data_IF_359254109872
#
_entry.id   IF_359254109872
#
_cell.length_a   1.000
_cell.length_b   1.000
_cell.length_c   1.000
_cell.angle_alpha   90.00
_cell.angle_beta   90.00
_cell.angle_gamma   90.00
#
_symmetry.space_group_name_H-M   'P 1'
#
loop_
_entity.id
_entity.type
_entity.pdbx_description
1 polymer ?
#
# COMPACT_ATOMS: atom_id res chain seq x y z
N UNK A 1 -14.07 10.47 -16.78
CA UNK A 1 -14.19 11.08 -15.39
C UNK A 1 -12.55 11.96 -14.80
N UNK A 2 -13.09 12.67 -14.08
CA UNK A 2 -12.19 14.28 -13.75
C UNK A 2 -11.62 13.51 -12.94
N UNK A 3 -10.26 13.45 -12.60
CA UNK A 3 -8.89 13.34 -11.81
C UNK A 3 -9.28 13.32 -10.30
N UNK A 4 -9.94 14.57 -9.97
CA UNK A 4 -11.10 14.92 -8.57
C UNK A 4 -11.85 13.74 -8.26
N UNK A 5 -12.26 12.84 -8.92
CA UNK A 5 -13.69 12.31 -8.74
C UNK A 5 -13.19 10.49 -8.67
N UNK A 6 -11.52 10.35 -8.65
CA UNK A 6 -11.49 9.28 -8.41
C UNK A 6 -11.19 9.07 -7.11
N UNK A 7 -11.91 7.90 -6.44
CA UNK A 7 -11.31 7.73 -5.06
C UNK A 7 -10.28 7.28 -4.64
N UNK A 8 -9.54 6.55 -3.55
CA UNK A 8 -8.45 6.17 -3.09
C UNK A 8 -9.24 4.30 -3.33
N UNK A 9 -10.32 4.45 -3.31
CA UNK A 9 -10.76 2.61 -3.30
C UNK A 9 -10.49 2.07 -4.38
N UNK A 10 -10.70 3.52 -5.63
CA UNK A 10 -10.57 2.85 -7.34
C UNK A 10 -9.04 2.10 -7.41
N UNK A 11 -8.15 3.25 -6.67
CA UNK A 11 -6.55 3.27 -6.87
C UNK A 11 -6.34 1.87 -6.58
N UNK A 12 -6.76 1.34 -4.92
CA UNK A 12 -6.41 0.31 -4.45
C UNK A 12 -7.09 -1.09 -5.51
N UNK A 13 -8.21 -0.79 -6.29
CA UNK A 13 -8.75 -1.74 -7.25
C UNK A 13 -7.97 -1.81 -8.10
N UNK A 14 -7.36 -0.70 -8.88
CA UNK A 14 -6.70 -0.75 -9.73
C UNK A 14 -4.47 -1.37 -9.57
N UNK A 15 -4.18 -1.03 -8.42
CA UNK A 15 -3.17 -1.89 -7.72
C UNK A 15 -2.91 -3.25 -7.51
N UNK A 16 -4.50 -3.60 -6.97
CA UNK A 16 -4.59 -5.14 -6.83
C UNK A 16 -4.12 -5.94 -8.51
N UNK A 17 -4.94 -5.26 -9.33
CA UNK A 17 -4.64 -6.00 -10.31
C UNK A 17 -3.64 -6.19 -10.99
N UNK A 18 -2.75 -4.83 -10.76
CA UNK A 18 -1.10 -4.80 -11.23
C UNK A 18 -0.25 -5.98 -10.55
N UNK A 19 -0.53 -6.16 -9.26
CA UNK A 19 -0.34 -7.03 -8.51
C UNK A 19 -0.57 -8.89 -8.87
N UNK A 20 -1.82 -8.86 -9.23
CA UNK A 20 -2.58 -10.20 -9.99
C UNK A 20 -1.39 -10.28 -11.03
N UNK A 21 -1.36 -9.35 -12.29
CA UNK A 21 -0.98 -9.50 -13.69
C UNK A 21 0.67 -9.69 -12.96
N UNK A 22 1.19 -8.68 -12.28
CA UNK A 22 2.97 -9.58 -12.03
C UNK A 22 3.16 -10.67 -11.64
N UNK A 23 2.28 -11.14 -10.84
CA UNK A 23 2.49 -12.40 -9.91
C UNK A 23 3.25 -11.85 -8.66
N UNK A 24 3.61 -10.74 -8.64
CA UNK A 24 4.28 -10.19 -6.76
C UNK A 24 3.87 -10.61 -5.90
N UNK A 25 4.58 -11.28 -4.85
CA UNK A 25 3.70 -11.24 -3.51
C UNK A 25 3.84 -10.46 -2.61
N UNK A 26 3.03 -9.66 -3.01
CA UNK A 26 2.61 -8.76 -1.98
C UNK A 26 0.90 -8.62 -1.87
N UNK A 27 0.27 -8.45 -0.25
CA UNK A 27 -1.06 -8.77 -0.38
C UNK A 27 -1.38 -7.48 0.57
N UNK A 28 -2.79 -6.96 0.21
CA UNK A 28 -3.43 -6.34 0.70
C UNK A 28 -3.71 -6.31 2.97
N UNK A 29 -2.90 -5.26 3.04
CA UNK A 29 -3.40 -5.34 4.12
C UNK A 29 -4.26 -4.27 5.10
N UNK A 30 -5.25 -4.52 5.65
CA UNK A 30 -6.34 -4.62 7.10
C UNK A 30 -5.55 -3.43 8.07
N UNK A 31 -5.39 -2.25 7.20
CA UNK A 31 -4.83 -1.32 8.88
C UNK A 31 -6.08 -0.42 9.66
N UNK A 32 -7.11 -1.17 9.31
CA UNK A 32 -8.80 -0.51 10.08
C UNK A 32 -8.47 -0.93 11.59
N UNK A 33 -9.41 -0.98 11.94
CA UNK A 33 -9.94 -1.59 13.74
C UNK A 33 -11.43 -1.99 13.48
N UNK A 34 -11.44 -3.32 14.28
CA UNK A 34 -12.39 -3.93 14.17
C UNK A 34 -13.07 -3.58 15.73
N UNK A 35 -14.79 -4.13 16.07
CA UNK A 35 -15.06 -3.67 17.67
C UNK A 35 -15.42 -5.43 18.24
N UNK A 36 -15.20 -5.23 19.18
CA UNK A 36 -15.14 -6.77 19.80
C UNK A 36 -16.08 -6.44 20.96
N UNK A 37 -17.60 -7.23 21.11
CA UNK A 37 -18.18 -7.15 22.12
C UNK A 37 -19.28 -5.78 21.90
N UNK A 38 -20.21 -5.36 22.89
CA UNK A 38 -20.94 -4.81 22.85
C UNK A 38 -21.22 -4.01 24.18
N UNK A 39 -21.99 -2.34 23.69
CA UNK A 39 -22.06 -1.56 24.85
C UNK A 39 -21.34 -1.58 25.26
N UNK A 40 -20.94 -1.25 27.04
CA UNK A 40 -19.80 -0.61 27.83
C UNK A 40 -18.67 -1.80 28.18
N UNK A 41 -18.76 -2.69 27.15
CA UNK A 41 -17.38 -3.91 27.17
C UNK A 41 -16.82 -4.14 25.77
N UNK A 42 -17.62 -3.15 24.80
CA UNK A 42 -16.87 -2.80 23.44
C UNK A 42 -15.49 -2.41 23.61
N UNK A 43 -14.89 -2.90 22.40
CA UNK A 43 -12.95 -2.75 22.44
C UNK A 43 -12.94 -2.43 20.68
N UNK A 44 -11.99 -1.59 20.62
CA UNK A 44 -11.46 -1.67 19.27
C UNK A 44 -9.92 -2.22 19.15
N UNK A 45 -9.74 -3.32 18.18
CA UNK A 45 -8.80 -3.73 18.01
C UNK A 45 -8.05 -3.66 16.90
N UNK A 46 -7.19 -2.69 16.83
CA UNK A 46 -6.44 -2.25 15.37
C UNK A 46 -5.67 -3.80 14.64
N UNK A 47 -5.98 -3.64 13.50
CA UNK A 47 -5.29 -5.06 12.84
C UNK A 47 -3.95 -4.80 12.18
N UNK A 48 -3.61 -3.30 12.16
CA UNK A 48 -1.91 -3.19 12.26
C UNK A 48 -1.29 -1.84 12.53
N UNK A 49 0.00 -1.64 12.82
CA UNK A 49 0.36 -0.71 13.08
C UNK A 49 0.02 0.65 12.44
N UNK A 50 0.17 1.87 13.14
CA UNK A 50 0.20 3.45 12.38
C UNK A 50 0.69 3.15 11.02
N UNK A 51 0.12 3.94 9.87
CA UNK A 51 1.33 4.22 8.86
C UNK A 51 1.49 3.24 8.11
N UNK A 52 1.09 1.74 8.47
CA UNK A 52 1.51 0.36 7.44
C UNK A 52 1.03 0.90 6.35
N UNK A 53 1.53 0.25 5.11
CA UNK A 53 1.04 0.68 4.17
C UNK A 53 -0.31 -0.53 3.09
N UNK A 54 -0.74 -0.07 2.65
CA UNK A 54 -2.13 -0.98 1.71
C UNK A 54 -2.01 -1.94 1.33
N UNK A 55 -0.40 -2.16 0.74
CA UNK A 55 0.02 -3.43 -0.22
C UNK A 55 1.24 -3.67 0.57
N UNK A 56 1.88 -4.85 1.65
CA UNK A 56 3.00 -5.62 2.08
C UNK A 56 3.24 -6.58 1.55
N UNK A 57 4.57 -6.82 1.25
CA UNK A 57 5.01 -8.44 0.94
C UNK A 57 6.56 -8.23 0.34
N UNK A 58 7.31 -9.05 -0.33
CA UNK A 58 8.37 -9.15 -1.24
C UNK A 58 8.19 -9.22 -2.84
N UNK A 59 9.21 -8.10 -2.94
CA UNK A 59 9.82 -8.17 -4.56
C UNK A 59 10.47 -9.65 -5.15
N UNK A 60 10.45 -9.79 -6.41
CA UNK A 60 11.11 -10.63 -7.04
C UNK A 60 12.95 -11.07 -6.58
N UNK A 61 13.29 -9.97 -6.09
CA UNK A 61 14.65 -9.88 -5.18
C UNK A 61 14.52 -10.45 -4.07
N UNK A 62 13.94 -10.54 -3.54
CA UNK A 62 13.72 -10.79 -1.96
C UNK A 62 13.35 -9.70 -1.12
N UNK A 63 13.64 -8.56 -1.75
CA UNK A 63 13.22 -7.31 -1.04
C UNK A 63 11.88 -6.65 -0.37
N UNK A 64 11.87 -6.23 0.97
CA UNK A 64 10.60 -5.76 1.53
C UNK A 64 10.05 -4.96 0.36
N UNK A 65 8.76 -4.99 0.17
CA UNK A 65 7.98 -4.28 -0.68
C UNK A 65 6.75 -3.75 -0.38
N UNK A 66 6.80 -2.33 -0.45
CA UNK A 66 5.37 -1.74 0.42
C UNK A 66 4.74 -0.44 -0.30
N UNK A 67 3.37 -0.70 -0.77
CA UNK A 67 3.00 0.16 -1.94
C UNK A 67 1.63 1.09 -0.86
N UNK A 68 1.62 2.48 -0.86
CA UNK A 68 0.47 3.03 -0.41
C UNK A 68 -0.35 3.61 -1.49
N UNK A 69 -1.65 3.50 -1.38
CA UNK A 69 -2.51 3.78 -2.41
C UNK A 69 -3.13 5.37 -1.82
N UNK A 70 -2.99 6.64 -3.06
CA UNK A 70 -3.54 7.45 -2.72
C UNK A 70 -4.16 8.02 -3.94
N UNK A 71 -5.58 8.75 -3.46
CA UNK A 71 -6.34 8.98 -4.42
C UNK A 71 -5.88 10.44 -5.09
N UNK A 72 -5.76 10.25 -6.60
CA UNK A 72 -5.22 11.21 -7.40
C UNK A 72 -4.84 12.83 -7.30
N UNK A 73 -5.96 13.41 -6.44
CA UNK A 73 -6.39 14.46 -6.34
C UNK A 73 -6.54 14.54 -4.74
N UNK A 74 -5.73 15.25 -4.03
CA UNK A 74 -5.46 15.54 -2.62
C UNK A 74 -5.35 14.58 -1.88
N UNK A 75 -4.58 13.49 -2.52
CA UNK A 75 -4.10 12.40 -1.56
C UNK A 75 -3.01 12.71 -0.56
N UNK A 76 -2.98 12.39 0.40
CA UNK A 76 -1.73 13.33 1.62
C UNK A 76 -1.60 12.06 2.16
N UNK A 77 -0.41 11.53 2.16
CA UNK A 77 0.42 11.15 3.45
C UNK A 77 0.32 11.23 5.05
N UNK A 78 -0.23 10.77 5.94
CA UNK A 78 -0.03 10.68 7.33
C UNK A 78 1.62 10.91 7.88
N UNK A 79 2.14 11.79 8.90
CA UNK A 79 3.36 11.20 9.29
C UNK A 79 3.83 10.37 9.46
N UNK A 80 3.14 8.98 9.85
CA UNK A 80 3.46 7.60 10.60
C UNK A 80 3.32 7.02 8.88
N UNK A 81 2.24 7.54 7.65
CA UNK A 81 2.93 6.62 6.62
C UNK A 81 4.15 7.34 5.79
N UNK A 82 4.76 8.34 6.22
CA UNK A 82 5.48 9.07 5.69
C UNK A 82 7.08 8.37 6.48
N UNK A 83 6.68 8.35 7.73
CA UNK A 83 8.20 7.43 8.80
C UNK A 83 8.14 6.17 8.06
N UNK A 84 7.37 5.66 7.85
CA UNK A 84 7.23 3.88 7.05
C UNK A 84 7.67 3.68 5.96
N UNK A 85 7.33 4.45 4.56
CA UNK A 85 8.09 4.45 3.80
C UNK A 85 9.42 4.90 3.55
N UNK A 86 9.67 6.18 4.53
CA UNK A 86 11.12 6.40 4.59
C UNK A 86 12.30 5.68 5.43
N UNK A 87 11.62 4.46 6.09
CA UNK A 87 12.30 3.65 6.89
C UNK A 87 12.06 2.40 5.99
N UNK A 88 11.48 2.08 5.45
CA UNK A 88 11.64 0.91 4.85
C UNK A 88 12.59 0.99 3.54
N UNK A 89 12.43 2.19 2.77
CA UNK A 89 14.01 2.20 1.90
C UNK A 89 15.04 2.76 2.40
N UNK A 90 15.10 3.18 3.23
CA UNK A 90 16.67 3.37 4.31
C UNK A 90 17.26 2.25 4.51
N UNK A 91 16.11 0.89 4.97
CA UNK A 91 17.08 -0.19 5.41
C UNK A 91 17.11 -1.25 3.87
N UNK A 92 17.00 -0.68 2.87
CA UNK A 92 17.09 -1.83 1.82
C UNK A 92 15.64 -2.33 0.68
N UNK A 93 14.82 -2.35 1.85
CA UNK A 93 13.20 -2.24 0.86
C UNK A 93 13.01 -1.15 0.13
N UNK A 94 11.32 -1.70 -0.76
CA UNK A 94 11.03 -0.68 -1.58
C UNK A 94 9.74 -0.15 -1.30
N UNK A 95 9.51 1.16 -0.94
CA UNK A 95 8.35 1.86 -0.87
C UNK A 95 7.64 3.15 -1.63
N UNK A 96 6.48 3.04 -1.96
CA UNK A 96 6.41 3.85 -2.37
C UNK A 96 4.87 3.73 -2.35
N UNK A 97 4.35 5.27 -2.78
CA UNK A 97 3.25 6.10 -2.78
C UNK A 97 2.78 5.97 -4.37
N UNK A 98 1.18 5.15 -4.99
CA UNK A 98 0.89 5.09 -5.89
C UNK A 98 -0.94 5.79 -6.08
N UNK A 99 -0.91 6.45 -7.44
CA UNK A 99 -2.05 7.26 -6.97
C UNK A 99 -3.12 6.99 -8.51
N UNK A 100 -2.41 5.43 -8.94
CA UNK A 100 -2.96 4.72 -10.38
C UNK A 100 -1.95 3.30 -10.50
N UNK A 101 -2.79 2.30 -10.78
CA UNK A 101 -2.23 1.28 -11.50
C UNK A 101 -1.30 1.01 -12.12
N UNK A 102 -1.49 2.16 -13.09
CA UNK A 102 -0.12 2.48 -14.43
C UNK A 102 0.85 3.30 -13.40
N UNK A 103 0.67 3.69 -12.51
CA UNK A 103 1.75 4.47 -11.99
C UNK A 103 2.94 3.75 -10.95
N UNK A 104 2.31 2.35 -10.49
CA UNK A 104 2.62 1.33 -9.53
C UNK A 104 3.28 0.43 -10.19
N UNK A 105 2.49 0.07 -11.65
CA UNK A 105 3.54 -0.89 -12.63
C UNK A 105 4.28 -0.14 -12.95
N UNK A 106 4.73 0.99 -13.18
CA UNK A 106 5.73 2.57 -13.82
C UNK A 106 6.75 1.96 -12.61
N UNK A 107 6.45 2.21 -11.25
CA UNK A 107 7.44 2.18 -9.93
C UNK A 107 7.87 0.87 -9.90
N UNK A 108 7.26 -0.44 -9.97
CA UNK A 108 7.80 -1.45 -10.06
C UNK A 108 9.06 -2.02 -10.61
N UNK A 109 8.67 -1.45 -12.13
CA UNK A 109 9.80 -1.40 -13.17
C UNK A 109 11.15 -0.48 -12.70
N UNK A 110 10.42 0.59 -12.53
CA UNK A 110 11.61 1.80 -12.00
C UNK A 110 12.71 1.11 -11.36
N UNK A 111 12.12 0.42 -10.14
CA UNK A 111 12.75 -0.17 -8.99
C UNK A 111 13.62 -1.21 -9.12
N UNK A 112 13.15 -2.01 -10.03
CA UNK A 112 13.69 -3.22 -10.62
C UNK A 112 12.94 -4.59 -9.16
N UNK A 113 11.49 -4.38 -9.22
CA UNK A 113 11.13 -5.36 -8.41
C UNK A 113 10.52 -6.59 -9.37
N UNK A 114 10.78 -6.31 -10.67
CA UNK A 114 10.05 -7.65 -11.05
C UNK A 114 11.22 -8.10 -11.73
N UNK A 115 12.43 -8.02 -11.07
CA UNK A 115 13.57 -8.53 -12.43
C UNK A 115 14.07 -9.76 -11.24
N UNK A 116 14.77 -11.14 -11.84
CA UNK A 116 15.32 -11.69 -10.86
C UNK A 116 14.09 -12.81 -11.06
N UNK A 117 14.28 -13.95 -10.38
CA UNK A 117 13.70 -15.38 -10.54
C UNK A 117 12.90 -15.86 -9.43
#
# INVERSE_FOLDING_TARGET
>A
MDLKDIPESAVIQQVKQVIKMTGLKIQRINTGSFQIGAGQNRRYIKTAEAGTCDFEGYDNQGRFLAIECKRPSGGRLSPAQRERIEDINAKGGVAFVAHSGAEALEKLKQYGCLNGA
#
